data_IF_405772246805
#
_entry.id   IF_405772246805
#
_cell.length_a   1.000
_cell.length_b   1.000
_cell.length_c   1.000
_cell.angle_alpha   90.00
_cell.angle_beta   90.00
_cell.angle_gamma   90.00
#
_symmetry.space_group_name_H-M   'P 1'
#
loop_
_entity.id
_entity.type
_entity.pdbx_description
1 polymer ?
#
# COMPACT_ATOMS: atom_id res chain seq x y z
N UNK A 1 -11.61 -1.91 -24.08
CA UNK A 1 -11.39 -2.33 -22.79
C UNK A 1 -10.61 -1.71 -22.15
N UNK A 2 -11.60 -0.99 -21.22
CA UNK A 2 -10.94 -0.01 -20.07
C UNK A 2 -9.95 0.11 -19.40
N UNK A 3 -9.50 1.40 -19.98
CA UNK A 3 -7.83 1.66 -19.59
C UNK A 3 -7.55 1.85 -18.20
N UNK A 4 -8.34 1.25 -16.94
CA UNK A 4 -8.41 1.84 -15.88
C UNK A 4 -7.67 1.22 -14.69
N UNK A 5 -7.39 1.87 -13.81
CA UNK A 5 -6.38 1.03 -13.07
C UNK A 5 -7.45 0.44 -12.06
N UNK A 6 -6.95 -0.93 -11.55
CA UNK A 6 -8.10 -1.57 -10.55
C UNK A 6 -7.95 -1.29 -9.27
N UNK A 7 -8.26 -0.31 -8.49
CA UNK A 7 -8.53 -0.06 -6.79
C UNK A 7 -8.70 -1.32 -6.24
N UNK A 8 -7.88 -0.89 -5.11
CA UNK A 8 -8.02 -2.03 -4.11
C UNK A 8 -7.75 -0.84 -2.74
N UNK A 9 -8.92 -1.30 -1.86
CA UNK A 9 -8.88 -0.29 -0.91
C UNK A 9 -8.38 -0.85 0.59
N UNK A 10 -7.36 -0.85 0.90
CA UNK A 10 -6.56 -1.65 2.22
C UNK A 10 -7.22 -0.90 3.74
N UNK A 11 -7.94 -1.88 4.24
CA UNK A 11 -8.78 -1.23 5.21
C UNK A 11 -8.54 -2.15 6.19
N UNK A 12 -8.23 -1.78 7.86
CA UNK A 12 -8.16 -2.01 8.77
C UNK A 12 -9.64 -2.74 9.71
N UNK A 13 -10.07 -3.56 10.26
CA UNK A 13 -11.25 -4.03 10.67
C UNK A 13 -12.04 -2.83 11.09
N UNK A 14 -11.93 -1.98 11.37
CA UNK A 14 -12.72 -0.50 12.06
C UNK A 14 -13.26 -0.04 10.52
N UNK A 15 -12.69 0.17 9.68
CA UNK A 15 -13.21 0.65 8.59
C UNK A 15 -13.85 0.02 6.89
N UNK A 16 -13.60 -1.55 7.29
CA UNK A 16 -14.05 -1.94 6.36
C UNK A 16 -15.18 -2.56 5.78
N UNK A 17 -16.40 -2.09 6.40
CA UNK A 17 -17.83 -1.59 6.62
C UNK A 17 -17.90 -0.63 5.50
N UNK A 18 -17.17 0.21 5.83
CA UNK A 18 -17.39 1.70 5.05
C UNK A 18 -16.48 1.53 3.78
N UNK A 19 -15.18 0.97 3.74
CA UNK A 19 -14.77 0.58 2.64
C UNK A 19 -15.67 -0.26 1.61
N UNK A 20 -15.91 -1.49 1.41
CA UNK A 20 -16.85 -1.99 1.10
C UNK A 20 -18.50 -1.21 -0.08
N UNK A 21 -19.01 -0.18 1.30
CA UNK A 21 -20.06 0.18 0.16
C UNK A 21 -19.17 1.35 -0.73
N UNK A 22 -18.22 1.27 -0.42
CA UNK A 22 -17.86 1.87 -1.88
C UNK A 22 -17.94 1.29 -3.35
N UNK A 23 -18.34 0.18 -3.19
CA UNK A 23 -17.91 -0.98 -4.36
C UNK A 23 -16.67 -1.59 -5.31
N UNK A 24 -15.49 -0.65 -4.31
CA UNK A 24 -14.06 -1.12 -4.59
C UNK A 24 -13.96 -2.63 -3.74
N UNK A 25 -12.90 -3.01 -4.64
CA UNK A 25 -11.95 -4.23 -3.49
C UNK A 25 -11.94 -3.86 -2.53
N UNK A 26 -11.73 -4.75 -1.15
CA UNK A 26 -11.26 -4.34 -0.38
C UNK A 26 -10.36 -5.23 -0.20
N UNK A 27 -8.79 -4.89 0.63
CA UNK A 27 -7.75 -5.34 0.91
C UNK A 27 -7.81 -5.48 2.71
N UNK A 28 -8.48 -6.90 2.81
CA UNK A 28 -9.01 -7.00 4.65
C UNK A 28 -7.36 -6.91 5.40
N UNK A 29 -7.12 -6.16 6.43
CA UNK A 29 -6.07 -5.90 7.08
C UNK A 29 -6.18 -6.33 8.99
N UNK A 30 -7.04 -7.72 8.80
CA UNK A 30 -7.57 -8.22 9.56
C UNK A 30 -6.82 -9.94 9.71
N UNK A 31 -5.96 -10.53 9.36
CA UNK A 31 -5.14 -11.61 9.91
C UNK A 31 -4.01 -11.70 9.84
N UNK A 32 -3.54 -12.16 11.17
CA UNK A 32 -2.08 -12.78 11.12
C UNK A 32 -1.26 -13.70 11.68
N UNK A 33 -0.44 -14.20 11.18
CA UNK A 33 -0.03 -15.96 11.82
C UNK A 33 0.23 -15.40 13.78
N UNK A 34 -0.49 -16.31 13.77
CA UNK A 34 -0.09 -17.04 15.31
C UNK A 34 1.16 -17.74 15.92
N UNK A 35 1.70 -17.36 17.63
CA UNK A 35 2.74 -18.04 18.06
C UNK A 35 2.74 -19.24 17.79
N UNK A 36 1.08 -20.17 17.52
CA UNK A 36 1.57 -21.41 17.57
C UNK A 36 1.23 -21.61 15.42
N UNK A 37 2.02 -20.81 15.22
CA UNK A 37 1.91 -21.52 13.36
C UNK A 37 0.74 -21.15 12.42
N UNK A 38 -0.37 -20.75 12.82
CA UNK A 38 -1.42 -21.03 12.80
C UNK A 38 -2.29 -19.24 11.64
N UNK A 39 -3.06 -19.44 11.30
CA UNK A 39 -4.11 -18.55 11.04
C UNK A 39 -4.67 -18.08 11.81
N UNK A 40 -4.58 -16.60 11.73
CA UNK A 40 -5.47 -15.59 13.22
C UNK A 40 -6.10 -14.40 12.49
N UNK A 41 -7.53 -14.53 12.62
CA UNK A 41 -8.49 -13.49 12.28
C UNK A 41 -8.45 -12.66 13.47
N UNK A 42 -8.77 -11.25 12.91
CA UNK A 42 -9.41 -10.48 14.64
C UNK A 42 -10.53 -11.01 14.46
N UNK A 43 -10.46 -10.73 15.92
CA UNK A 43 -12.22 -10.60 16.64
C UNK A 43 -12.75 -10.06 16.08
N UNK A 44 -14.36 -10.45 15.76
CA UNK A 44 -15.39 -9.36 15.77
C UNK A 44 -15.17 -8.58 14.53
N UNK A 45 -14.46 -8.92 13.66
CA UNK A 45 -14.18 -8.47 12.34
C UNK A 45 -15.34 -8.78 11.20
N UNK A 46 -16.20 -7.95 10.41
CA UNK A 46 -17.10 -8.45 9.64
C UNK A 46 -16.53 -9.36 8.71
N UNK A 47 -17.51 -10.03 8.38
CA UNK A 47 -17.11 -10.83 6.75
C UNK A 47 -17.67 -10.04 5.86
N UNK A 48 -17.07 -9.92 5.33
CA UNK A 48 -17.24 -9.23 3.35
C UNK A 48 -16.60 -10.48 2.57
N UNK A 49 -17.18 -11.27 1.61
CA UNK A 49 -16.77 -11.66 0.45
C UNK A 49 -15.83 -10.97 -0.51
N UNK A 50 -14.99 -11.31 -1.35
CA UNK A 50 -14.49 -11.01 -2.18
C UNK A 50 -12.98 -10.18 -1.65
N UNK A 51 -12.17 -9.53 -2.60
CA UNK A 51 -10.68 -8.62 -2.31
C UNK A 51 -9.59 -9.51 -2.11
N UNK A 52 -9.16 -9.20 -1.00
CA UNK A 52 -7.42 -9.55 -0.58
C UNK A 52 -6.89 -10.18 0.69
N UNK A 53 -7.24 -11.01 1.27
CA UNK A 53 -6.84 -10.95 2.59
C UNK A 53 -4.93 -10.32 2.96
N UNK A 54 -5.24 -9.70 3.72
CA UNK A 54 -3.47 -9.14 4.25
C UNK A 54 -3.35 -9.63 5.53
N UNK A 55 -2.39 -10.11 5.43
CA UNK A 55 -1.49 -11.12 6.32
C UNK A 55 -0.68 -10.33 6.63
N UNK A 56 -0.52 -10.20 8.31
CA UNK A 56 0.66 -9.97 9.08
C UNK A 56 1.35 -11.23 9.61
N UNK A 57 2.71 -11.00 8.99
CA UNK A 57 3.74 -12.10 8.64
C UNK A 57 4.85 -11.21 10.06
N UNK A 58 4.39 -9.89 10.62
CA UNK A 58 5.99 -9.91 11.67
C UNK A 58 6.01 -10.40 12.46
N UNK A 59 5.60 -11.28 13.73
CA UNK A 59 5.57 -12.08 14.08
C UNK A 59 5.87 -13.66 13.80
N UNK A 60 6.21 -14.06 12.59
CA UNK A 60 6.80 -15.58 11.89
C UNK A 60 8.08 -15.00 11.40
N UNK A 61 8.62 -16.57 12.03
CA UNK A 61 10.13 -16.23 11.85
C UNK A 61 10.40 -18.01 11.41
N UNK A 62 9.34 -18.68 11.09
CA UNK A 62 9.45 -19.66 10.30
C UNK A 62 9.40 -20.80 11.63
N UNK A 63 9.01 -22.23 11.49
CA UNK A 63 8.70 -23.34 12.11
C UNK A 63 7.36 -23.38 11.75
N UNK A 64 7.12 -24.82 12.72
CA UNK A 64 5.62 -25.41 12.43
C UNK A 64 5.61 -26.45 11.30
N UNK A 65 4.55 -27.19 10.76
CA UNK A 65 4.25 -27.22 9.66
C UNK A 65 4.31 -26.03 8.23
N UNK A 66 5.00 -25.95 7.30
CA UNK A 66 4.20 -25.01 6.89
C UNK A 66 3.22 -25.15 5.72
N UNK A 67 3.34 -26.79 5.44
CA UNK A 67 1.98 -27.25 4.79
C UNK A 67 0.64 -26.75 5.40
N UNK A 68 0.58 -27.18 7.01
CA UNK A 68 -0.56 -26.85 7.29
C UNK A 68 -1.18 -25.35 7.68
N UNK A 69 -0.04 -24.65 7.51
CA UNK A 69 -0.28 -23.05 7.69
C UNK A 69 -0.38 -22.79 5.66
N UNK A 70 -0.09 -23.43 5.03
CA UNK A 70 -0.61 -22.82 3.62
C UNK A 70 -1.90 -23.39 3.19
N UNK A 71 -2.60 -25.03 3.71
CA UNK A 71 -4.19 -25.13 4.01
C UNK A 71 -5.02 -24.03 4.38
N UNK A 72 -4.56 -23.55 5.98
CA UNK A 72 -5.48 -22.82 6.04
C UNK A 72 -5.38 -21.38 5.53
N UNK A 73 -4.75 -21.02 5.28
CA UNK A 73 -4.74 -19.73 4.43
C UNK A 73 -5.57 -19.54 3.22
N UNK A 74 -5.24 -21.12 2.33
CA UNK A 74 -5.83 -21.16 0.83
C UNK A 74 -7.28 -21.35 1.71
N UNK A 75 -7.52 -22.60 2.74
CA UNK A 75 -9.15 -22.70 2.77
C UNK A 75 -9.98 -21.02 2.88
N UNK A 76 -9.41 -20.54 4.29
CA UNK A 76 -9.87 -19.12 4.65
C UNK A 76 -9.95 -18.05 3.46
N UNK A 77 -8.71 -17.99 2.30
CA UNK A 77 -9.27 -17.40 1.13
C UNK A 77 -10.42 -18.00 -0.01
N UNK A 78 -9.82 -19.12 -0.04
CA UNK A 78 -11.67 -19.73 -0.51
C UNK A 78 -13.09 -19.39 -0.05
N UNK A 79 -13.04 -19.76 1.47
CA UNK A 79 -14.51 -19.48 1.67
C UNK A 79 -14.49 -17.91 2.45
N UNK A 80 -13.59 -17.22 1.67
CA UNK A 80 -14.09 -15.90 1.97
C UNK A 80 -14.32 -14.88 0.65
N UNK A 81 -13.45 -15.94 -0.22
CA UNK A 81 -13.76 -15.44 -1.62
C UNK A 81 -12.68 -14.51 -2.38
N UNK A 82 -11.21 -14.17 -1.34
CA UNK A 82 -10.10 -13.73 -1.84
C UNK A 82 -9.41 -14.30 -2.85
N UNK A 83 -8.82 -13.44 -3.89
CA UNK A 83 -8.09 -13.46 -4.98
C UNK A 83 -6.79 -13.38 -4.91
N UNK A 84 -6.32 -12.75 -3.89
CA UNK A 84 -4.88 -12.54 -3.58
C UNK A 84 -4.92 -12.21 -1.91
N UNK A 85 -3.35 -12.40 -1.77
CA UNK A 85 -2.81 -12.31 0.09
C UNK A 85 -1.85 -11.39 -0.12
N UNK A 86 -1.48 -10.14 0.82
CA UNK A 86 -0.39 -8.65 0.70
C UNK A 86 0.04 -9.90 1.68
N UNK A 87 1.24 -10.05 1.78
CA UNK A 87 1.99 -10.33 2.63
C UNK A 87 2.87 -9.17 3.33
N UNK A 88 2.72 -9.14 4.78
CA UNK A 88 3.68 -7.69 5.59
C UNK A 88 4.54 -8.05 7.00
N UNK A 89 5.43 -8.26 5.99
CA UNK A 89 6.61 -8.40 6.86
C UNK A 89 6.90 -7.37 7.67
N UNK A 90 7.61 -8.47 9.47
CA UNK A 90 8.40 -7.46 10.08
C UNK A 90 9.48 -6.57 9.34
N UNK A 91 9.42 -5.35 10.50
CA UNK A 91 10.76 -4.57 10.13
C UNK A 91 12.26 -5.41 9.83
N UNK A 92 12.24 -6.97 10.34
CA UNK A 92 12.98 -8.05 10.18
C UNK A 92 12.59 -8.75 8.82
N UNK A 93 12.64 -8.84 7.72
CA UNK A 93 13.09 -10.06 6.95
C UNK A 93 13.71 -11.13 6.93
N UNK A 94 12.51 -12.54 7.89
CA UNK A 94 12.73 -13.43 8.32
C UNK A 94 12.95 -14.61 6.96
N UNK A 95 13.18 -15.70 6.65
CA UNK A 95 13.69 -16.48 6.26
C UNK A 95 12.23 -17.08 5.91
N UNK A 96 11.49 -17.65 7.21
CA UNK A 96 10.24 -17.92 7.33
C UNK A 96 9.31 -17.52 6.54
N UNK A 97 9.08 -15.99 6.57
CA UNK A 97 8.17 -15.39 5.64
C UNK A 97 8.42 -15.33 4.45
N UNK A 98 9.50 -15.15 3.68
CA UNK A 98 10.18 -15.23 2.24
C UNK A 98 9.67 -17.25 1.99
N UNK A 99 10.04 -18.12 2.55
CA UNK A 99 9.29 -19.37 2.40
C UNK A 99 7.95 -19.85 1.82
N UNK A 100 7.11 -19.09 3.30
CA UNK A 100 5.72 -18.54 2.78
C UNK A 100 5.27 -18.42 2.01
N UNK A 101 5.60 -16.91 1.55
CA UNK A 101 5.64 -15.80 0.39
C UNK A 101 5.59 -16.81 -0.72
N UNK A 102 6.60 -17.59 -1.05
CA UNK A 102 7.27 -18.27 -1.91
C UNK A 102 6.40 -19.75 -2.40
N UNK A 103 5.78 -20.09 -1.70
CA UNK A 103 5.21 -21.40 -1.40
C UNK A 103 3.81 -21.21 -2.01
N UNK A 104 3.52 -20.11 -1.27
CA UNK A 104 1.70 -19.43 -2.10
C UNK A 104 1.71 -18.99 -3.28
N UNK A 105 3.17 -17.98 -3.93
CA UNK A 105 3.21 -17.68 -5.12
C UNK A 105 3.21 -19.02 -6.03
N UNK A 106 4.00 -20.13 -5.65
CA UNK A 106 4.20 -21.24 -6.57
C UNK A 106 2.57 -21.88 -6.92
N UNK A 107 2.03 -22.18 -6.18
CA UNK A 107 0.49 -22.66 -6.27
C UNK A 107 -0.61 -21.93 -6.95
N UNK A 108 -0.13 -20.69 -7.51
CA UNK A 108 -0.92 -19.80 -7.81
C UNK A 108 -1.72 -20.00 -8.67
N UNK A 109 -1.50 -21.72 -9.77
CA UNK A 109 -2.40 -21.66 -11.05
C UNK A 109 -3.46 -22.81 -10.31
N UNK A 110 -2.71 -23.21 -8.97
CA UNK A 110 -4.32 -24.44 -8.36
C UNK A 110 -4.90 -23.08 -7.54
N UNK A 111 -4.70 -22.43 -6.80
CA UNK A 111 -5.54 -21.32 -6.23
C UNK A 111 -5.84 -20.58 -6.64
N UNK A 112 -5.55 -19.61 -7.94
CA UNK A 112 -5.78 -18.24 -8.23
C UNK A 112 -5.46 -17.46 -7.52
N UNK A 113 -4.49 -17.63 -6.16
CA UNK A 113 -4.60 -16.40 -5.67
C UNK A 113 -2.97 -15.82 -6.54
N UNK A 114 -3.15 -14.22 -5.96
CA UNK A 114 -2.12 -13.47 -6.37
C UNK A 114 -1.72 -13.07 -4.97
N UNK A 115 -0.16 -13.63 -4.70
CA UNK A 115 0.12 -12.72 -3.75
C UNK A 115 1.42 -11.95 -4.18
N UNK A 116 0.97 -10.54 -2.97
CA UNK A 116 1.35 -9.61 -3.32
C UNK A 116 2.47 -9.04 -1.60
N UNK A 117 3.94 -8.81 -2.24
CA UNK A 117 4.74 -8.64 -1.51
C UNK A 117 5.94 -7.27 -1.52
N UNK A 118 5.99 -7.41 -0.32
CA UNK A 118 7.08 -5.31 -0.77
C UNK A 118 7.49 -5.66 -1.57
N UNK A 119 8.84 -4.48 -1.97
CA UNK A 119 9.80 -4.69 -3.29
C UNK A 119 11.24 -5.30 -2.35
N UNK A 120 11.28 -5.25 -1.11
CA UNK A 120 12.35 -6.11 -0.62
C UNK A 120 12.53 -7.68 -0.57
N UNK A 121 10.97 -7.68 -0.76
CA UNK A 121 11.11 -9.39 -1.17
C UNK A 121 10.97 -9.58 -2.59
N UNK A 122 11.19 -9.05 -3.73
CA UNK A 122 10.61 -9.41 -4.47
C UNK A 122 11.72 -9.98 -5.53
N UNK A 123 13.26 -10.23 -4.98
CA UNK A 123 14.57 -11.15 -5.69
C UNK A 123 14.13 -12.48 -5.33
N UNK A 124 13.45 -12.59 -3.62
CA UNK A 124 13.16 -13.94 -3.08
C UNK A 124 12.32 -14.59 -2.91
N UNK A 125 11.28 -13.64 -3.90
CA UNK A 125 9.51 -14.78 -3.74
C UNK A 125 9.45 -14.85 -5.27
N UNK A 126 9.54 -15.33 -6.23
CA UNK A 126 9.55 -15.46 -7.44
C UNK A 126 7.78 -15.48 -7.79
N UNK A 127 7.31 -15.52 -8.82
CA UNK A 127 5.94 -15.40 -9.02
C UNK A 127 5.17 -14.20 -8.29
N UNK A 128 5.23 -13.05 -7.27
CA UNK A 128 4.46 -12.56 -6.77
C UNK A 128 4.41 -11.22 -7.71
N UNK A 129 3.56 -10.68 -7.29
CA UNK A 129 3.28 -9.34 -7.55
C UNK A 129 4.38 -8.31 -6.50
N UNK A 130 4.65 -7.63 -7.04
CA UNK A 130 5.78 -6.67 -6.32
C UNK A 130 5.06 -5.22 -5.99
N UNK A 131 5.15 -4.85 -4.26
CA UNK A 131 4.20 -3.44 -4.08
C UNK A 131 5.51 -2.97 -4.24
N UNK A 132 4.96 -1.52 -5.07
CA UNK A 132 6.10 -0.35 -5.65
C UNK A 132 5.24 1.29 -4.57
N UNK A 133 6.19 1.45 -3.50
CA UNK A 133 5.61 2.71 -2.77
C UNK A 133 5.65 3.60 -3.80
N UNK A 134 4.77 4.58 -3.52
CA UNK A 134 4.83 6.20 -4.64
C UNK A 134 5.00 7.07 -3.46
N UNK A 135 4.92 7.09 -2.34
CA UNK A 135 5.78 8.28 -1.40
C UNK A 135 7.33 7.73 -0.89
N UNK A 136 7.66 8.72 -1.98
CA UNK A 136 9.37 8.68 -2.41
C UNK A 136 9.89 9.98 -1.45
N UNK A 137 10.92 9.71 -0.79
CA UNK A 137 12.21 10.81 -0.21
C UNK A 137 12.61 11.73 -1.24
N UNK A 138 13.13 11.56 -2.96
CA UNK A 138 13.57 12.18 -3.24
C UNK A 138 13.58 11.11 -4.94
N UNK A 139 14.40 11.63 -5.56
CA UNK A 139 14.14 11.41 -6.95
C UNK A 139 12.78 11.63 -8.10
N UNK A 140 12.89 10.37 -8.87
CA UNK A 140 11.29 10.73 -9.49
C UNK A 140 10.46 9.51 -9.90
N UNK A 141 9.15 9.69 -9.53
CA UNK A 141 8.52 8.48 -9.51
C UNK A 141 7.95 8.12 -10.77
N UNK A 142 8.07 8.89 -12.10
CA UNK A 142 7.53 8.10 -12.95
C UNK A 142 8.99 7.38 -13.86
N UNK A 143 10.30 7.53 -13.14
CA UNK A 143 11.51 6.65 -13.31
C UNK A 143 11.34 5.45 -12.42
N UNK A 144 11.47 5.71 -10.97
CA UNK A 144 10.33 4.57 -10.52
C UNK A 144 9.85 3.93 -10.65
N UNK A 145 8.50 3.81 -11.49
CA UNK A 145 7.45 3.35 -11.83
C UNK A 145 7.91 2.20 -12.85
N UNK A 146 8.37 3.28 -13.55
CA UNK A 146 9.56 2.84 -15.18
C UNK A 146 10.85 1.39 -14.85
N UNK A 147 11.42 1.79 -14.17
CA UNK A 147 12.51 1.21 -13.58
C UNK A 147 11.89 -0.29 -12.83
N UNK A 148 10.88 -0.19 -12.22
CA UNK A 148 10.08 -1.32 -11.56
C UNK A 148 9.40 -2.19 -12.42
N UNK A 149 8.93 -1.54 -13.44
CA UNK A 149 7.95 -2.13 -14.32
C UNK A 149 9.13 -3.05 -15.37
N UNK A 150 9.84 -2.46 -15.76
CA UNK A 150 11.37 -3.41 -16.56
C UNK A 150 12.09 -4.07 -15.68
N UNK A 151 11.70 -4.20 -14.63
CA UNK A 151 12.63 -5.40 -13.65
C UNK A 151 11.64 -6.62 -13.42
N UNK A 152 10.67 -5.72 -13.15
CA UNK A 152 9.41 -7.41 -12.61
C UNK A 152 8.40 -7.43 -14.01
N UNK A 153 8.52 -6.62 -14.87
CA UNK A 153 7.24 -7.06 -15.76
C UNK A 153 6.05 -6.24 -15.14
N UNK A 154 5.29 -5.46 -16.12
CA UNK A 154 4.59 -4.14 -15.87
C UNK A 154 3.11 -4.74 -14.59
N UNK A 155 2.86 -6.52 -15.07
CA UNK A 155 1.64 -7.00 -14.79
C UNK A 155 2.20 -7.48 -13.58
N UNK A 156 3.23 -7.56 -13.40
CA UNK A 156 3.97 -8.21 -11.91
C UNK A 156 4.23 -6.99 -10.76
N UNK A 157 3.86 -5.82 -10.94
CA UNK A 157 3.88 -4.59 -10.32
C UNK A 157 2.46 -4.62 -9.97
N UNK A 158 2.52 -3.92 -8.54
CA UNK A 158 1.22 -3.39 -7.92
C UNK A 158 1.55 -1.71 -6.97
N UNK A 159 0.76 -0.82 -7.21
CA UNK A 159 1.12 0.51 -6.49
C UNK A 159 0.58 0.30 -5.22
N UNK A 160 1.57 0.46 -4.53
CA UNK A 160 0.84 1.36 -3.23
C UNK A 160 1.61 2.89 -3.07
N UNK A 161 -0.21 3.16 -2.82
CA UNK A 161 -0.34 4.94 -2.91
C UNK A 161 -0.88 4.81 -1.29
N UNK A 162 0.75 5.69 -0.66
CA UNK A 162 1.29 6.47 0.75
C UNK A 162 0.38 8.16 0.09
N UNK A 163 -1.04 8.38 1.53
CA UNK A 163 -1.36 9.84 1.13
C UNK A 163 -0.03 10.09 2.07
N UNK A 164 0.45 11.42 1.10
CA UNK A 164 1.75 11.81 1.70
C UNK A 164 1.12 13.36 2.72
N UNK A 165 1.37 13.40 3.68
CA UNK A 165 1.62 14.75 4.87
C UNK A 165 2.42 14.87 5.68
N UNK A 166 3.58 15.55 4.92
CA UNK A 166 5.12 16.09 5.99
C UNK A 166 5.31 17.33 5.84
N UNK A 167 5.38 17.28 6.76
CA UNK A 167 6.79 19.06 7.15
C UNK A 167 7.93 18.43 7.57
N UNK A 168 8.86 19.23 6.59
CA UNK A 168 10.31 19.52 6.82
C UNK A 168 10.99 20.59 7.08
N UNK A 169 11.48 20.52 8.51
CA UNK A 169 12.22 21.81 8.58
C UNK A 169 13.96 21.95 7.90
N UNK A 170 13.83 23.10 7.19
CA UNK A 170 15.10 23.68 5.99
C UNK A 170 15.91 23.97 7.28
N UNK A 171 17.57 23.44 6.96
CA UNK A 171 17.74 22.26 5.76
C UNK A 171 17.13 20.92 6.24
N UNK A 172 16.55 20.15 5.74
CA UNK A 172 16.53 18.72 5.78
C UNK A 172 17.28 17.51 6.16
N UNK A 173 18.27 17.68 7.17
CA UNK A 173 19.67 17.31 6.98
C UNK A 173 19.61 15.57 6.71
N UNK A 174 18.21 15.10 7.48
CA UNK A 174 18.34 13.31 7.08
C UNK A 174 17.10 12.57 6.57
N UNK A 175 16.86 13.90 5.64
CA UNK A 175 15.33 13.91 4.88
C UNK A 175 14.15 12.99 5.37
N UNK A 176 14.07 13.15 6.84
CA UNK A 176 13.01 13.13 7.28
C UNK A 176 11.81 13.82 8.03
N UNK A 177 10.63 14.29 7.76
CA UNK A 177 9.71 15.71 8.03
C UNK A 177 8.85 14.77 9.41
N UNK A 178 8.49 15.71 10.05
CA UNK A 178 7.39 15.30 10.81
C UNK A 178 6.08 15.08 9.98
N UNK A 179 5.41 13.82 10.24
CA UNK A 179 4.05 13.83 9.55
C UNK A 179 3.17 14.22 10.28
N UNK A 180 1.79 14.90 9.71
CA UNK A 180 1.03 15.88 9.82
C UNK A 180 -0.08 15.00 9.85
N UNK A 181 -1.39 14.97 10.58
CA UNK A 181 -2.65 14.83 10.95
C UNK A 181 -3.10 15.97 9.55
N UNK A 182 -4.57 15.71 9.10
CA UNK A 182 -5.11 16.40 8.35
C UNK A 182 -5.36 17.95 8.71
N UNK A 183 -6.21 18.00 10.13
CA UNK A 183 -6.19 19.36 11.16
C UNK A 183 -4.76 20.23 10.75
N UNK A 184 -3.28 19.47 10.86
CA UNK A 184 -2.48 20.27 11.33
C UNK A 184 -1.81 20.84 10.02
N UNK A 185 -2.32 20.24 8.84
CA UNK A 185 -2.01 20.79 7.40
C UNK A 185 -3.21 21.82 6.94
N UNK A 186 -4.67 21.72 7.63
CA UNK A 186 -5.41 22.60 7.25
C UNK A 186 -5.24 24.01 7.64
N UNK A 187 -5.01 24.02 9.61
CA UNK A 187 -4.53 25.02 10.13
C UNK A 187 -3.23 25.76 9.47
N UNK A 188 -2.17 25.10 9.05
CA UNK A 188 -1.42 25.74 8.26
C UNK A 188 -1.49 26.24 6.75
N UNK A 189 -3.22 25.88 6.15
CA UNK A 189 -3.66 26.47 5.00
C UNK A 189 -3.84 27.66 5.67
N UNK A 190 -4.88 27.60 6.48
CA UNK A 190 -5.33 28.96 7.28
C UNK A 190 -4.36 30.10 7.93
N UNK A 191 -3.14 29.32 8.36
CA UNK A 191 -2.11 30.52 9.22
C UNK A 191 -1.90 31.07 7.92
N UNK A 192 -0.90 30.58 7.34
CA UNK A 192 0.07 31.14 5.63
C UNK A 192 -0.63 31.28 5.30
N UNK A 193 -1.98 30.75 4.53
CA UNK A 193 -2.62 31.14 2.83
C UNK A 193 -1.44 30.96 1.85
N UNK A 194 -0.81 29.77 1.88
CA UNK A 194 0.26 29.60 0.91
C UNK A 194 0.08 29.27 -0.28
N UNK A 195 0.94 29.65 -0.88
CA UNK A 195 0.74 29.26 -2.74
C UNK A 195 1.50 27.80 -2.43
N UNK A 196 0.74 26.68 -3.30
CA UNK A 196 1.03 25.48 -3.46
C UNK A 196 1.01 25.50 -4.95
N UNK A 197 2.24 24.44 -4.46
CA UNK A 197 3.18 24.41 -6.01
C UNK A 197 3.36 22.91 -5.88
N UNK A 198 3.58 22.50 -7.13
CA UNK A 198 3.45 20.64 -8.07
C UNK A 198 5.30 20.28 -7.99
N UNK A 199 5.38 18.95 -7.36
CA UNK A 199 6.58 18.35 -7.71
C UNK A 199 6.19 17.73 -8.64
N UNK A 200 6.89 17.83 -9.96
CA UNK A 200 6.80 16.77 -10.99
C UNK A 200 7.62 15.01 -10.66
N UNK A 201 8.59 15.39 -10.01
CA UNK A 201 9.54 14.56 -9.08
C UNK A 201 9.12 13.27 -8.14
N UNK A 202 8.15 13.82 -7.36
CA UNK A 202 7.78 13.00 -6.13
C UNK A 202 6.09 12.84 -6.63
N UNK A 203 5.45 14.05 -7.70
CA UNK A 203 4.31 13.73 -7.95
C UNK A 203 3.42 14.32 -6.66
N UNK A 204 3.22 15.09 -5.89
CA UNK A 204 2.63 15.38 -4.77
C UNK A 204 2.85 16.83 -4.96
N UNK A 205 2.02 17.52 -4.24
CA UNK A 205 1.99 18.98 -4.25
C UNK A 205 2.87 19.66 -2.76
N UNK A 206 3.40 20.69 -2.73
CA UNK A 206 3.84 21.16 -1.70
C UNK A 206 3.96 22.77 -1.83
N UNK A 207 4.48 23.52 -0.22
CA UNK A 207 4.62 24.90 0.26
C UNK A 207 5.55 24.89 0.92
N UNK A 208 6.06 26.24 1.16
CA UNK A 208 6.97 26.59 1.92
C UNK A 208 6.18 27.69 2.73
N UNK A 209 6.77 27.61 4.34
CA UNK A 209 6.46 28.95 4.73
C UNK A 209 7.34 29.03 6.23
N UNK A 210 6.95 30.06 6.55
CA UNK A 210 8.36 30.41 7.84
C UNK A 210 7.90 30.43 9.29
N UNK A 211 8.42 29.75 10.10
CA UNK A 211 7.99 30.19 11.65
C UNK A 211 8.98 31.06 12.14
N UNK A 212 9.05 31.91 12.78
CA UNK A 212 9.87 33.00 13.46
C UNK A 212 11.29 32.76 12.39
N UNK A 213 12.41 32.17 12.65
CA UNK A 213 13.45 31.91 11.85
C UNK A 213 13.51 31.10 11.45
N UNK A 214 13.06 29.35 11.97
CA UNK A 214 12.61 28.45 11.32
C UNK A 214 11.88 28.22 9.49
N UNK A 215 12.24 28.03 8.28
CA UNK A 215 11.78 27.50 7.15
C UNK A 215 11.68 25.90 7.18
N UNK A 216 9.90 25.94 6.65
CA UNK A 216 9.53 24.57 6.77
C UNK A 216 9.12 24.19 5.15
N UNK A 217 9.13 23.36 4.90
CA UNK A 217 8.53 22.50 3.40
C UNK A 217 7.94 21.49 4.06
N UNK A 218 6.33 21.68 3.04
CA UNK A 218 5.53 21.13 3.75
C UNK A 218 5.44 20.15 2.32
N UNK A 219 4.99 19.07 2.54
CA UNK A 219 5.05 17.98 1.30
C UNK A 219 3.67 17.21 1.76
N UNK A 220 2.33 17.22 0.45
CA UNK A 220 1.41 16.39 0.97
C UNK A 220 0.77 15.89 -0.51
N UNK A 221 -0.08 15.21 -0.05
CA UNK A 221 -0.55 14.26 -1.54
C UNK A 221 -2.59 15.03 -1.21
N UNK A 222 -3.27 15.09 -2.36
CA UNK A 222 -4.49 15.36 -2.47
C UNK A 222 -5.14 14.58 -3.51
N UNK A 223 -5.74 14.77 -3.87
CA UNK A 223 -6.89 13.65 -4.71
C UNK A 223 -6.39 13.65 -6.07
N UNK A 224 -5.85 15.15 -6.46
CA UNK A 224 -5.10 15.38 -7.88
C UNK A 224 -3.75 15.07 -7.79
N UNK A 225 -3.04 14.88 -6.47
CA UNK A 225 -1.99 14.52 -7.19
C UNK A 225 -1.75 12.63 -7.33
N UNK A 226 -2.74 11.95 -6.52
CA UNK A 226 -2.84 10.62 -6.62
C UNK A 226 -3.56 10.16 -7.58
N UNK A 227 -4.46 10.53 -8.82
CA UNK A 227 -4.94 10.49 -9.94
C UNK A 227 -3.86 10.85 -10.81
N UNK A 228 -3.07 11.64 -10.64
CA UNK A 228 -1.40 11.81 -11.34
C UNK A 228 -0.50 10.78 -11.25
N UNK A 229 -0.37 9.96 -9.96
CA UNK A 229 0.42 8.71 -9.46
C UNK A 229 -0.24 7.58 -10.47
N UNK A 230 -1.80 7.85 -10.32
CA UNK A 230 -2.18 5.99 -10.96
C UNK A 230 -1.96 6.44 -12.71
N UNK A 231 -2.43 7.80 -13.31
CA UNK A 231 -1.91 7.68 -14.58
C UNK A 231 -0.51 7.71 -15.15
N UNK A 232 0.41 7.85 -14.21
CA UNK A 232 1.46 7.26 -14.49
C UNK A 232 2.25 5.67 -14.35
N UNK A 233 1.11 4.96 -13.12
CA UNK A 233 1.36 3.45 -13.20
C UNK A 233 0.83 2.96 -14.73
N UNK A 234 -0.78 4.04 -15.24
CA UNK A 234 -1.16 2.93 -16.28
C UNK A 234 -0.09 2.99 -17.22
N UNK A 235 0.28 4.41 -17.73
CA UNK A 235 1.48 4.48 -18.64
C UNK A 235 2.25 3.92 -18.99
N UNK A 236 2.93 3.55 -16.99
CA UNK A 236 4.35 2.07 -17.41
C UNK A 236 3.46 0.48 -17.45
N UNK A 237 2.40 0.72 -17.78
CA UNK A 237 1.45 -0.93 -17.89
C UNK A 237 1.05 -1.48 -16.52
N UNK A 238 1.45 -0.86 -15.50
CA UNK A 238 0.87 -1.00 -14.38
C UNK A 238 -0.73 -0.39 -14.11
N UNK A 239 -1.12 -2.06 -13.84
CA UNK A 239 -3.05 -1.98 -13.80
C UNK A 239 -3.73 -1.49 -12.05
N UNK A 240 -2.86 -2.20 -11.54
CA UNK A 240 -3.10 -2.73 -9.90
C UNK A 240 -2.58 -1.80 -9.01
N UNK A 241 -3.25 -0.74 -7.83
CA UNK A 241 -2.86 0.19 -6.70
C UNK A 241 -3.67 -0.24 -5.86
N UNK A 242 -3.33 -0.09 -4.74
CA UNK A 242 -3.52 -0.06 -3.30
C UNK A 242 -3.82 1.30 -2.86
N UNK A 243 -4.98 1.59 -2.31
CA UNK A 243 -5.06 3.03 -1.46
C UNK A 243 -5.32 2.41 0.26
N UNK A 244 -4.68 3.12 1.04
CA UNK A 244 -5.16 3.19 2.74
C UNK A 244 -6.25 3.60 2.73
N UNK A 245 -7.31 2.87 2.98
CA UNK A 245 -8.72 3.67 3.39
C UNK A 245 -9.40 4.66 4.39
N UNK A 246 -8.39 4.41 5.73
CA UNK A 246 -8.59 5.80 6.46
C UNK A 246 -7.95 6.94 6.12
N UNK A 247 -6.55 6.59 5.31
CA UNK A 247 -6.27 7.77 4.71
C UNK A 247 -6.27 8.68 3.64
N UNK A 248 -7.74 8.27 2.35
CA UNK A 248 -7.82 8.36 1.66
C UNK A 248 -9.87 8.89 1.57
N UNK A 249 -10.23 8.27 2.72
CA UNK A 249 -11.70 8.36 2.79
C UNK A 249 -12.35 9.70 2.13
N UNK A 250 -11.90 10.46 2.95
CA UNK A 250 -12.54 12.25 2.78
C UNK A 250 -11.87 12.18 1.60
N UNK A 251 -11.29 12.07 0.66
CA UNK A 251 -11.32 12.58 -0.93
C UNK A 251 -11.07 11.19 -2.00
N UNK A 252 -12.17 9.94 -1.55
CA UNK A 252 -12.27 9.09 -2.45
C UNK A 252 -12.65 9.31 -3.80
N UNK A 253 -13.73 10.06 -3.08
CA UNK A 253 -14.41 10.56 -4.45
C UNK A 253 -14.11 11.36 -5.52
N UNK A 254 -12.72 12.35 -4.92
CA UNK A 254 -12.32 13.24 -5.85
C UNK A 254 -11.27 12.66 -6.58
N UNK A 255 -10.98 11.33 -6.06
CA UNK A 255 -9.80 10.46 -7.15
C UNK A 255 -10.54 9.42 -7.71
N UNK A 256 -11.75 9.58 -7.56
CA UNK A 256 -12.41 8.35 -8.36
C UNK A 256 -13.42 9.17 -9.81
N UNK A 257 -13.49 10.29 -9.69
CA UNK A 257 -13.53 11.35 -10.89
C UNK A 257 -12.45 11.24 -12.08
#
# INVERSE_FOLDING_TARGET
MENKTNIILAAPKQSIEQAARTGLPVAHITYKIGRGYHLFRAQGAPRYAGGVMVLDASGYTGGGPLSGLIDEICAECEAGGFTGVVITPGERLGLGVAALAARLASIREQTGLTVYVPQEMAEIVPGAVVLVQTALSGGSLVRHLMEAAARYGAENVALEIARVRMDFTVPAKTGTGRELTQEELEALFGTYSPKIHYSEDLCASYFIYRDGRQTHFVLFDNAATIRRKLMHALRAGIKTAFLYYPGVHDILDEIMR
#
